data_IF_345193077367
#
_entry.id   IF_345193077367
#
_cell.length_a   1.000
_cell.length_b   1.000
_cell.length_c   1.000
_cell.angle_alpha   90.00
_cell.angle_beta   90.00
_cell.angle_gamma   90.00
#
_symmetry.space_group_name_H-M   'P 1'
#
loop_
_entity.id
_entity.type
_entity.pdbx_description
1 polymer ?
#
# COMPACT_ATOMS: atom_id res chain seq x y z
N UNK A 1 31.68 4.90 57.77
CA UNK A 1 32.26 4.29 56.65
C UNK A 1 30.58 3.72 56.25
N UNK A 2 29.94 2.64 56.95
CA UNK A 2 28.58 1.97 56.32
C UNK A 2 27.61 2.58 55.83
N UNK A 3 27.37 4.10 56.48
CA UNK A 3 26.47 4.87 55.45
C UNK A 3 26.68 5.25 54.39
N UNK A 4 27.85 5.85 53.66
CA UNK A 4 28.28 5.77 52.38
C UNK A 4 28.49 4.97 51.57
N UNK A 5 27.80 3.54 52.25
CA UNK A 5 28.07 2.17 50.89
C UNK A 5 26.60 2.03 50.44
N UNK A 6 25.52 2.45 51.88
CA UNK A 6 24.30 2.19 51.73
C UNK A 6 23.37 3.46 51.01
N UNK A 7 24.38 4.71 50.81
CA UNK A 7 23.74 6.16 50.16
C UNK A 7 24.18 5.52 48.69
N UNK A 8 24.90 5.25 48.24
CA UNK A 8 25.05 4.38 46.54
C UNK A 8 24.50 3.70 46.08
N UNK A 9 24.02 2.96 47.10
CA UNK A 9 22.99 1.32 46.53
C UNK A 9 21.77 2.15 46.39
N UNK A 10 21.39 2.63 47.16
CA UNK A 10 20.10 3.88 47.35
C UNK A 10 20.12 4.39 45.63
N UNK A 11 20.89 5.49 45.38
CA UNK A 11 21.17 5.87 44.53
C UNK A 11 21.09 5.18 43.20
N UNK A 12 22.18 4.19 43.32
CA UNK A 12 21.34 2.95 41.58
C UNK A 12 20.03 2.38 41.46
N UNK A 13 19.63 2.06 42.54
CA UNK A 13 18.43 1.27 42.53
C UNK A 13 17.13 2.75 41.61
N UNK A 14 17.32 3.61 42.42
CA UNK A 14 17.18 4.74 41.79
C UNK A 14 17.39 5.16 40.19
N UNK A 15 18.41 5.27 40.35
CA UNK A 15 19.00 5.51 38.74
C UNK A 15 17.96 4.21 37.82
N UNK A 16 18.44 2.67 38.26
CA UNK A 16 17.90 2.35 37.37
C UNK A 16 16.42 2.23 37.19
N UNK A 17 15.17 2.66 38.19
CA UNK A 17 13.76 2.43 38.27
C UNK A 17 13.38 4.02 37.26
N UNK A 18 14.76 5.20 36.81
CA UNK A 18 14.42 6.23 35.85
C UNK A 18 14.88 5.54 35.06
N UNK A 19 15.81 4.93 34.33
CA UNK A 19 16.35 4.44 33.33
C UNK A 19 14.86 3.49 32.77
N UNK A 20 14.15 2.54 33.36
CA UNK A 20 13.29 1.83 33.33
C UNK A 20 11.68 2.73 32.75
N UNK A 21 11.40 3.92 33.29
CA UNK A 21 10.77 5.07 33.05
C UNK A 21 10.70 5.81 31.67
N UNK A 22 11.96 5.94 31.75
CA UNK A 22 12.35 6.10 30.67
C UNK A 22 12.68 5.40 29.00
N UNK A 23 12.70 3.74 29.49
CA UNK A 23 12.88 2.67 27.82
C UNK A 23 11.57 2.83 28.10
N UNK A 24 10.16 2.55 28.70
CA UNK A 24 8.76 2.11 28.58
C UNK A 24 8.24 3.97 27.84
N UNK A 25 9.06 4.65 28.38
CA UNK A 25 8.12 6.26 27.60
C UNK A 25 8.90 6.12 26.33
N UNK A 26 9.88 5.51 25.80
CA UNK A 26 10.32 5.58 24.54
C UNK A 26 9.68 4.50 23.64
N UNK A 27 9.28 3.07 24.18
CA UNK A 27 8.37 2.31 23.71
C UNK A 27 7.18 2.83 23.34
N UNK A 28 6.84 3.85 24.64
CA UNK A 28 5.74 4.21 24.25
C UNK A 28 5.16 5.45 22.79
N UNK A 29 6.10 6.30 22.65
CA UNK A 29 6.70 7.04 22.13
C UNK A 29 6.86 6.47 20.74
N UNK A 30 7.36 5.06 20.61
CA UNK A 30 7.70 5.25 19.58
C UNK A 30 6.59 4.27 18.51
N UNK A 31 5.27 3.78 19.14
CA UNK A 31 4.22 3.39 18.96
C UNK A 31 3.78 4.51 18.79
N UNK A 32 3.06 5.66 19.25
CA UNK A 32 2.57 6.77 18.87
C UNK A 32 2.82 7.17 17.66
N UNK A 33 4.68 7.27 16.99
CA UNK A 33 4.84 8.01 16.26
C UNK A 33 5.13 6.91 14.77
N UNK A 34 5.03 5.83 14.95
CA UNK A 34 4.42 4.89 13.56
C UNK A 34 3.39 5.49 13.30
N UNK A 35 2.00 5.52 14.45
CA UNK A 35 0.78 5.71 13.98
C UNK A 35 0.37 6.98 13.43
N UNK A 36 1.09 8.08 13.94
CA UNK A 36 0.83 9.50 13.58
C UNK A 36 1.80 9.17 11.72
N UNK A 37 2.97 9.02 12.01
CA UNK A 37 3.73 8.60 11.03
C UNK A 37 2.31 8.28 9.45
N UNK A 38 2.12 6.68 9.83
CA UNK A 38 1.34 6.00 9.24
C UNK A 38 -0.10 7.07 8.51
N UNK A 39 -0.43 7.71 9.95
CA UNK A 39 -1.54 8.45 9.05
C UNK A 39 -1.15 9.59 8.50
N UNK A 40 -0.64 10.36 8.50
CA UNK A 40 0.10 11.28 7.78
C UNK A 40 0.69 10.72 6.18
N UNK A 41 1.18 9.71 6.18
CA UNK A 41 1.92 8.85 4.97
C UNK A 41 0.10 8.88 4.12
N UNK A 42 -0.70 8.14 5.46
CA UNK A 42 -2.23 8.19 4.30
C UNK A 42 -2.70 8.98 3.93
N UNK A 43 -3.29 10.24 4.63
CA UNK A 43 -3.49 11.31 4.34
C UNK A 43 -3.09 12.26 2.65
N UNK A 44 -1.74 11.70 2.61
CA UNK A 44 -0.77 12.22 1.56
C UNK A 44 -0.79 11.31 0.60
N UNK A 45 -1.21 10.32 0.24
CA UNK A 45 -1.36 9.44 -0.31
C UNK A 45 -3.00 9.56 -1.11
N UNK A 46 -3.64 9.22 -0.43
CA UNK A 46 -5.47 9.80 -0.17
C UNK A 46 -5.42 11.36 -0.85
N UNK A 47 -4.93 12.52 -0.87
CA UNK A 47 -5.01 13.38 -1.42
C UNK A 47 -4.41 13.50 -3.26
N UNK A 48 -3.61 12.19 -3.33
CA UNK A 48 -3.38 12.85 -4.20
C UNK A 48 -3.81 11.73 -5.39
N UNK A 49 -4.10 10.50 -4.54
CA UNK A 49 -4.71 9.51 -4.90
C UNK A 49 -6.47 9.44 -5.90
N UNK A 50 -7.20 10.46 -5.00
CA UNK A 50 -8.28 11.22 -5.43
C UNK A 50 -8.28 11.73 -6.72
N UNK A 51 -6.91 12.51 -6.63
CA UNK A 51 -7.05 13.30 -7.94
C UNK A 51 -6.56 12.46 -9.29
N UNK A 52 -5.78 11.51 -9.20
CA UNK A 52 -5.55 10.89 -10.05
C UNK A 52 -6.63 10.11 -10.58
N UNK A 53 -8.23 9.48 -9.45
CA UNK A 53 -9.12 8.79 -9.87
C UNK A 53 -9.41 9.45 -10.83
N UNK A 54 -10.24 10.70 -10.81
CA UNK A 54 -11.01 11.34 -11.70
C UNK A 54 -9.94 11.76 -13.07
N UNK A 55 -8.98 11.85 -12.80
CA UNK A 55 -8.21 11.59 -14.36
C UNK A 55 -8.24 10.44 -15.54
N UNK A 56 -7.98 9.22 -14.38
CA UNK A 56 -8.19 7.91 -14.77
C UNK A 56 -9.78 7.81 -15.58
N UNK A 57 -10.64 7.90 -14.50
CA UNK A 57 -12.06 8.12 -15.22
C UNK A 57 -11.97 8.90 -16.45
N UNK A 58 -11.63 10.18 -16.37
CA UNK A 58 -11.81 11.03 -17.84
C UNK A 58 -10.71 10.27 -18.74
N UNK A 59 -10.00 9.69 -19.07
CA UNK A 59 -9.21 9.15 -19.83
C UNK A 59 -9.97 7.56 -20.30
N UNK A 60 -10.42 7.10 -19.11
CA UNK A 60 -11.68 5.64 -19.85
C UNK A 60 -12.26 6.42 -20.50
N UNK A 61 -12.99 7.39 -20.04
CA UNK A 61 -14.40 8.05 -20.83
C UNK A 61 -14.16 8.34 -22.47
N UNK A 62 -12.61 9.00 -22.41
CA UNK A 62 -12.48 9.42 -23.50
C UNK A 62 -11.60 8.33 -25.05
N UNK A 63 -11.82 7.22 -24.04
CA UNK A 63 -10.85 5.81 -24.87
C UNK A 63 -9.30 6.35 -25.03
N UNK A 64 -8.61 7.17 -24.20
CA UNK A 64 -7.05 7.62 -24.56
C UNK A 64 -6.39 7.24 -23.59
N UNK A 65 -6.70 4.96 -23.79
CA UNK A 65 -6.06 4.27 -23.09
C UNK A 65 -4.69 4.16 -23.17
N UNK A 66 -4.09 4.66 -23.78
CA UNK A 66 -2.48 4.98 -24.49
C UNK A 66 -1.84 5.98 -23.35
N UNK A 67 -2.21 6.75 -23.13
CA UNK A 67 -1.85 7.97 -22.78
C UNK A 67 -2.57 7.63 -21.31
N UNK A 68 -3.71 7.09 -20.38
CA UNK A 68 -3.63 6.75 -19.36
C UNK A 68 -2.66 5.60 -19.00
N UNK A 69 -2.07 4.64 -19.82
CA UNK A 69 -0.99 4.11 -19.62
C UNK A 69 0.41 4.76 -19.17
N UNK A 70 1.04 5.65 -20.29
CA UNK A 70 1.65 6.44 -19.66
C UNK A 70 1.89 7.38 -18.53
N UNK A 71 0.63 7.89 -18.08
CA UNK A 71 0.29 8.62 -16.95
C UNK A 71 0.75 8.25 -15.56
N UNK A 72 -0.13 7.02 -16.02
CA UNK A 72 -0.03 5.67 -14.41
C UNK A 72 1.24 5.42 -14.40
N UNK A 73 1.72 5.03 -15.51
CA UNK A 73 3.02 4.55 -15.39
C UNK A 73 4.00 5.62 -14.96
N UNK A 74 3.60 6.60 -14.74
CA UNK A 74 4.85 7.97 -14.47
C UNK A 74 4.76 8.34 -13.26
N UNK A 75 3.37 8.24 -12.50
CA UNK A 75 2.97 7.99 -11.19
C UNK A 75 3.43 7.09 -10.72
N UNK A 76 3.80 5.92 -11.23
CA UNK A 76 4.16 5.14 -10.82
C UNK A 76 5.29 4.59 -10.78
N UNK A 77 6.26 5.44 -11.38
CA UNK A 77 7.71 5.34 -10.90
C UNK A 77 8.34 6.34 -9.78
N UNK A 78 7.62 7.29 -9.35
CA UNK A 78 7.88 8.04 -8.14
C UNK A 78 6.35 7.50 -6.68
N UNK A 79 5.88 7.12 -7.08
CA UNK A 79 4.70 6.14 -6.04
C UNK A 79 4.23 4.59 -6.37
N UNK A 80 5.35 3.28 -6.41
CA UNK A 80 4.56 2.29 -6.54
C UNK A 80 3.92 1.80 -6.38
N UNK A 81 3.62 2.30 -4.80
CA UNK A 81 2.13 1.26 -4.55
C UNK A 81 1.14 2.34 -4.50
N UNK A 82 0.77 3.21 -5.43
CA UNK A 82 -0.15 4.30 -5.50
C UNK A 82 -1.47 3.38 -6.34
N UNK A 83 -2.72 3.24 -5.72
CA UNK A 83 -3.74 2.61 -5.74
C UNK A 83 -4.27 3.20 -6.48
N UNK A 84 -5.05 3.86 -7.15
CA UNK A 84 -5.31 4.13 -8.21
C UNK A 84 -4.43 4.09 -9.66
N UNK A 85 -3.38 4.72 -9.69
CA UNK A 85 -2.46 4.42 -10.83
C UNK A 85 -2.31 3.12 -11.19
N UNK A 86 -2.62 2.15 -10.06
CA UNK A 86 -2.66 0.33 -10.37
C UNK A 86 -3.67 0.11 -10.97
N UNK A 87 -4.32 0.47 -10.42
CA UNK A 87 -6.20 0.21 -10.84
C UNK A 87 -6.22 0.75 -12.31
N UNK A 88 -6.00 1.97 -12.64
CA UNK A 88 -6.09 2.75 -14.13
C UNK A 88 -5.37 1.98 -14.65
N UNK A 89 -4.08 1.46 -14.56
CA UNK A 89 -3.05 0.60 -15.54
C UNK A 89 -3.64 -0.65 -15.60
N UNK A 90 -4.16 -1.35 -14.81
CA UNK A 90 -4.46 -2.86 -14.71
C UNK A 90 -6.18 -2.20 -15.44
N UNK A 91 -7.18 -1.41 -15.97
CA UNK A 91 -8.08 -1.03 -16.70
C UNK A 91 -7.54 -0.80 -17.83
N UNK A 92 -6.55 0.12 -18.25
CA UNK A 92 -6.43 0.18 -19.07
C UNK A 92 -5.43 -0.96 -19.80
N UNK A 93 -4.72 -1.90 -19.51
CA UNK A 93 -4.20 -3.27 -19.99
C UNK A 93 -5.89 -4.41 -20.20
N UNK A 94 -6.81 -4.05 -19.49
CA UNK A 94 -7.57 -5.00 -19.43
C UNK A 94 -8.51 -4.39 -20.70
N UNK A 95 -8.79 -3.22 -21.33
CA UNK A 95 -9.24 -2.73 -22.43
C UNK A 95 -8.17 -2.62 -23.99
N UNK A 96 -7.25 -3.23 -22.90
CA UNK A 96 -6.21 -3.85 -24.55
C UNK A 96 -6.15 -5.41 -24.28
N UNK A 97 -6.73 -5.95 -23.73
CA UNK A 97 -7.22 -7.16 -23.79
C UNK A 97 -5.69 -7.46 -23.17
N UNK A 98 -4.85 -7.50 -22.82
CA UNK A 98 -3.55 -7.74 -22.26
C UNK A 98 -4.45 -8.14 -20.64
N UNK A 99 -5.08 -9.01 -20.71
CA UNK A 99 -5.51 -10.12 -19.71
C UNK A 99 -4.27 -10.40 -18.77
N UNK A 100 -3.66 -11.32 -19.34
CA UNK A 100 -2.28 -11.49 -17.99
C UNK A 100 -1.72 -9.96 -17.22
N UNK A 101 -1.48 -8.99 -17.95
CA UNK A 101 -0.82 -8.04 -17.54
C UNK A 101 -2.14 -7.58 -15.85
N UNK A 102 -3.32 -7.38 -16.80
CA UNK A 102 -4.01 -6.60 -16.16
C UNK A 102 -4.29 -7.67 -14.79
N UNK A 103 -4.49 -8.97 -14.85
CA UNK A 103 -4.96 -10.00 -14.13
C UNK A 103 -4.01 -9.75 -12.53
N UNK A 104 -2.16 -9.83 -13.23
CA UNK A 104 -1.41 -9.45 -12.28
C UNK A 104 -1.51 -7.98 -11.11
N UNK A 105 -1.69 -7.24 -12.29
CA UNK A 105 -2.01 -6.04 -11.44
C UNK A 105 -3.04 -5.99 -10.21
N UNK A 106 -4.28 -6.71 -10.79
CA UNK A 106 -5.07 -6.85 -10.03
C UNK A 106 -5.05 -7.25 -8.71
N UNK A 107 -4.38 -8.71 -8.81
CA UNK A 107 -4.10 -9.80 -7.51
C UNK A 107 -3.31 -8.74 -6.84
N UNK A 108 -2.34 -8.42 -7.18
CA UNK A 108 -1.34 -7.09 -6.05
C UNK A 108 -1.74 -6.55 -5.50
N UNK A 109 -2.69 -5.30 -5.78
CA UNK A 109 -4.23 -4.50 -5.48
C UNK A 109 -4.45 -5.03 -4.57
N UNK A 110 -5.17 -6.42 -4.91
CA UNK A 110 -6.23 -7.04 -3.51
C UNK A 110 -5.46 -7.25 -2.51
N UNK A 111 -4.36 -8.00 -3.15
CA UNK A 111 -3.36 -8.58 -1.99
C UNK A 111 -2.72 -7.52 -0.68
N UNK A 112 -2.36 -6.21 -1.48
CA UNK A 112 -1.84 -5.19 -0.86
C UNK A 112 -2.37 -4.47 0.16
N UNK A 113 -3.97 -4.37 -0.80
CA UNK A 113 -4.80 -3.71 -0.23
C UNK A 113 -6.42 -4.19 -0.65
N UNK A 114 -6.51 -5.29 0.47
CA UNK A 114 -7.86 -5.97 0.80
C UNK A 114 -9.10 -4.83 0.51
N UNK A 115 -9.38 -3.93 0.88
CA UNK A 115 -10.12 -3.01 0.63
C UNK A 115 -10.65 -2.79 -0.68
N UNK A 116 -9.77 -3.07 -1.81
CA UNK A 116 -10.08 -3.03 -2.99
C UNK A 116 -10.16 -4.24 -3.95
N UNK A 117 -10.63 -5.44 -2.83
CA UNK A 117 -11.44 -6.77 -3.30
C UNK A 117 -12.76 -6.61 -3.72
N UNK A 118 -13.65 -5.98 -3.36
CA UNK A 118 -14.41 -6.18 -4.18
C UNK A 118 -14.39 -5.17 -5.22
N UNK A 119 -14.10 -4.50 -5.56
CA UNK A 119 -13.70 -3.53 -6.81
C UNK A 119 -12.95 -4.17 -7.91
N UNK A 120 -11.94 -4.96 -7.31
CA UNK A 120 -11.29 -6.13 -8.57
C UNK A 120 -11.55 -6.89 -8.87
N UNK A 121 -12.03 -7.55 -7.75
CA UNK A 121 -12.37 -9.24 -7.91
C UNK A 121 -13.24 -9.70 -9.13
N UNK A 122 -14.47 -9.10 -9.59
CA UNK A 122 -15.06 -8.95 -10.99
C UNK A 122 -14.17 -9.28 -12.00
N UNK A 123 -13.29 -8.38 -12.54
CA UNK A 123 -12.13 -8.11 -13.15
C UNK A 123 -11.39 -9.40 -13.11
N UNK A 124 -10.72 -9.68 -12.07
CA UNK A 124 -9.97 -10.97 -11.58
C UNK A 124 -10.66 -12.16 -12.20
N UNK A 125 -11.46 -12.37 -11.85
CA UNK A 125 -12.53 -13.41 -12.37
C UNK A 125 -12.68 -13.49 -13.69
N UNK A 126 -13.14 -12.30 -14.43
CA UNK A 126 -12.85 -12.75 -15.50
C UNK A 126 -11.73 -12.48 -16.35
N UNK A 127 -10.83 -11.98 -16.15
CA UNK A 127 -9.55 -11.89 -16.91
C UNK A 127 -9.28 -13.38 -16.76
N UNK A 128 -9.46 -13.90 -15.62
CA UNK A 128 -8.49 -15.44 -15.64
C UNK A 128 -9.26 -16.04 -16.30
N UNK A 129 -10.62 -15.98 -16.18
CA UNK A 129 -11.59 -16.76 -17.39
C UNK A 129 -11.12 -16.43 -19.04
N UNK A 130 -10.85 -15.28 -19.45
CA UNK A 130 -10.09 -15.14 -20.82
C UNK A 130 -8.74 -15.78 -21.11
N UNK A 131 -7.82 -15.50 -20.03
CA UNK A 131 -6.96 -16.32 -19.70
C UNK A 131 -6.83 -17.66 -20.13
N UNK A 132 -7.66 -18.42 -19.78
CA UNK A 132 -8.33 -20.07 -19.65
C UNK A 132 -8.67 -20.22 -20.98
N UNK A 133 -9.52 -19.59 -21.21
CA UNK A 133 -10.71 -19.88 -22.66
C UNK A 133 -9.25 -19.67 -24.05
N UNK A 134 -8.11 -18.65 -23.60
CA UNK A 134 -7.10 -18.45 -24.76
C UNK A 134 -6.14 -19.42 -24.80
N UNK A 135 -5.52 -20.23 -24.13
CA UNK A 135 -5.23 -21.32 -23.74
C UNK A 135 -5.96 -22.56 -24.77
N UNK A 136 -5.32 -23.39 -25.79
CA UNK A 136 -5.83 -24.45 -26.33
C UNK A 136 -6.23 -25.36 -25.09
N UNK A 137 -7.65 -25.28 -25.01
CA UNK A 137 -7.87 -27.08 -23.94
C UNK A 137 -6.92 -28.22 -24.63
N UNK A 138 -5.86 -28.55 -23.65
CA UNK A 138 -5.42 -29.68 -23.87
C UNK A 138 -6.13 -30.56 -23.53
N UNK A 139 -7.28 -31.32 -24.26
CA UNK A 139 -8.02 -32.85 -24.07
C UNK A 139 -7.23 -33.96 -23.84
N UNK A 140 -6.43 -33.78 -22.86
CA UNK A 140 -6.19 -35.59 -22.55
C UNK A 140 -6.86 -37.26 -23.23
#
# INVERSE_FOLDING_TARGET
>A
MSASLDELKTIKWILVGILLVFTVFFIFASVVLKGVLGAIRDMRELRKSEGFRILGEQYLDKGQISELMAEAKDVLKTHPNHAYANYYLAMAYYRKERWVDAQKIFETLRDNKPEWGDAVDPYIAETREKISNGKPKLVR
#
